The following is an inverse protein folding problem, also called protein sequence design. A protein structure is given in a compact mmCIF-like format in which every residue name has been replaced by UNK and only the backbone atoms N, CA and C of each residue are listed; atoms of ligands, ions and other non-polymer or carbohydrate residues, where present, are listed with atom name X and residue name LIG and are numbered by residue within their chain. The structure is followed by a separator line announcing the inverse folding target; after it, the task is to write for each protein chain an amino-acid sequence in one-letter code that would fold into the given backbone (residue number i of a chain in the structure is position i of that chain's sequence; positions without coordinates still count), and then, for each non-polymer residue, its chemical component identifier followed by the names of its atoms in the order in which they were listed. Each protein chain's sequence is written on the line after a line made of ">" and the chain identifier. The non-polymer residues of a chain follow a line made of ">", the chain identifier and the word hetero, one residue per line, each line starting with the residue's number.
data_IF_053892398741
#
_entry.id   IF_053892398741
#
_cell.length_a   1.000
_cell.length_b   1.000
_cell.length_c   1.000
_cell.angle_alpha   90.00
_cell.angle_beta   90.00
_cell.angle_gamma   90.00
#
_symmetry.space_group_name_H-M   'P 1'
#
loop_
_entity.id
_entity.type
_entity.pdbx_description
1 polymer ?
#
# COMPACT_ATOMS: atom_id res chain seq x y z
N UNK A 1 23.74 -6.35 67.48
CA UNK A 1 23.24 -6.13 65.97
C UNK A 1 22.22 -5.09 65.96
N UNK A 2 22.04 -4.03 65.93
CA UNK A 2 21.51 -2.78 65.39
C UNK A 2 20.20 -3.07 65.00
N UNK A 3 19.25 -3.14 65.64
CA UNK A 3 17.62 -2.87 64.85
C UNK A 3 17.27 -2.09 63.67
N UNK A 4 18.17 -1.23 63.25
CA UNK A 4 18.46 -0.45 61.70
C UNK A 4 19.19 -0.87 60.71
N UNK A 5 19.82 -2.05 61.38
CA UNK A 5 21.04 -2.79 60.11
C UNK A 5 19.82 -3.92 59.43
N UNK A 6 18.80 -4.36 60.11
CA UNK A 6 17.68 -5.28 59.83
C UNK A 6 16.82 -4.21 59.01
N UNK A 7 16.35 -3.53 59.05
CA UNK A 7 15.58 -2.16 58.43
C UNK A 7 16.07 -1.91 56.67
N UNK A 8 17.61 -1.82 57.19
CA UNK A 8 18.46 -1.64 55.70
C UNK A 8 18.55 -2.86 54.92
N UNK A 9 18.36 -4.05 55.34
CA UNK A 9 18.60 -5.17 54.59
C UNK A 9 17.21 -5.26 53.61
N UNK A 10 15.29 -5.03 54.19
CA UNK A 10 14.44 -4.68 53.64
C UNK A 10 14.16 -3.88 52.47
N UNK A 11 15.29 -3.28 52.77
CA UNK A 11 15.03 -1.96 51.48
C UNK A 11 15.41 -2.61 49.85
N UNK A 12 16.09 -3.77 50.24
CA UNK A 12 17.26 -4.79 48.70
C UNK A 12 16.29 -5.95 48.37
N UNK A 13 15.11 -5.92 48.36
CA UNK A 13 14.08 -7.23 47.75
C UNK A 13 13.11 -6.48 46.81
N UNK A 14 13.50 -5.02 46.70
CA UNK A 14 12.64 -4.35 44.97
C UNK A 14 12.96 -5.20 44.22
N UNK A 15 12.11 -6.77 44.03
CA UNK A 15 12.47 -7.46 42.73
C UNK A 15 12.50 -6.72 41.75
N UNK A 16 13.66 -6.89 40.80
CA UNK A 16 13.85 -6.43 39.70
C UNK A 16 13.37 -7.45 38.51
N UNK A 17 11.51 -7.61 38.86
CA UNK A 17 10.93 -8.45 37.83
C UNK A 17 10.82 -7.49 36.63
N UNK A 18 11.76 -7.43 35.71
CA UNK A 18 12.24 -7.03 34.14
C UNK A 18 10.53 -7.68 33.69
N UNK A 19 9.49 -6.88 33.69
CA UNK A 19 8.64 -7.42 33.12
C UNK A 19 8.68 -8.02 31.53
N UNK A 20 8.98 -9.33 30.96
CA UNK A 20 9.36 -9.70 30.34
C UNK A 20 8.16 -9.23 29.10
N UNK A 21 7.95 -8.29 28.39
CA UNK A 21 7.69 -7.33 27.74
C UNK A 21 7.84 -8.56 26.33
N UNK A 22 6.78 -9.19 25.59
CA UNK A 22 7.13 -10.02 24.68
C UNK A 22 7.51 -9.11 23.56
N UNK A 23 8.64 -9.29 22.88
CA UNK A 23 9.14 -8.51 21.76
C UNK A 23 8.00 -8.47 20.66
N UNK A 24 7.97 -7.53 20.14
CA UNK A 24 6.94 -7.11 19.14
C UNK A 24 5.57 -6.59 19.27
N UNK A 25 5.34 -6.28 21.03
CA UNK A 25 3.86 -5.65 21.06
C UNK A 25 4.04 -4.61 20.72
N UNK A 26 4.84 -4.06 20.78
CA UNK A 26 5.37 -2.19 20.50
C UNK A 26 5.82 -1.45 19.60
N UNK A 27 5.46 -0.72 18.91
CA UNK A 27 5.57 0.01 17.61
C UNK A 27 6.20 1.47 17.99
N UNK A 28 7.07 2.20 17.49
CA UNK A 28 7.27 3.35 17.77
C UNK A 28 6.96 4.20 16.18
N UNK A 29 6.52 5.25 16.70
CA UNK A 29 5.90 5.73 15.45
C UNK A 29 7.11 6.89 14.52
N UNK A 30 7.50 6.92 13.45
CA UNK A 30 9.05 7.15 12.82
C UNK A 30 9.08 8.60 12.88
N UNK A 31 7.57 9.05 12.92
CA UNK A 31 7.19 10.54 12.76
C UNK A 31 7.30 11.21 14.38
N UNK A 32 6.46 10.82 15.18
CA UNK A 32 6.71 11.88 16.37
C UNK A 32 7.04 10.97 17.31
N UNK A 33 7.45 10.03 17.45
CA UNK A 33 8.65 8.61 18.18
C UNK A 33 7.97 8.33 19.40
N UNK A 34 6.49 8.93 19.51
CA UNK A 34 5.99 8.17 20.03
C UNK A 34 5.64 6.37 20.03
N UNK A 35 5.65 5.51 21.04
CA UNK A 35 5.96 4.55 21.45
C UNK A 35 4.22 3.86 21.46
N UNK A 36 3.73 3.16 20.72
CA UNK A 36 2.50 2.54 20.36
C UNK A 36 2.12 1.33 20.64
N UNK A 37 0.99 0.71 21.14
CA UNK A 37 0.78 -1.03 21.30
C UNK A 37 -0.14 -1.14 20.16
N UNK A 38 0.48 -2.53 19.77
CA UNK A 38 0.40 -2.82 18.48
C UNK A 38 -1.41 -3.34 18.03
N UNK A 39 -2.12 -3.70 19.13
CA UNK A 39 -3.14 -3.62 19.03
C UNK A 39 -4.23 -2.43 18.58
N UNK A 40 -3.54 -1.15 19.25
CA UNK A 40 -4.36 0.11 19.06
C UNK A 40 -3.74 0.69 17.61
N UNK A 41 -2.84 0.38 16.67
CA UNK A 41 -2.34 0.59 15.34
C UNK A 41 -3.15 -0.40 14.39
N UNK A 42 -3.61 -1.68 15.11
CA UNK A 42 -4.40 -2.25 14.37
C UNK A 42 -5.76 -2.23 14.10
N UNK A 43 -6.06 -1.54 15.30
CA UNK A 43 -7.69 -0.95 15.19
C UNK A 43 -7.19 0.87 14.64
N UNK A 44 -6.47 1.46 14.70
CA UNK A 44 -6.08 2.32 13.92
C UNK A 44 -5.62 2.58 12.26
N UNK A 45 -5.58 1.06 11.55
CA UNK A 45 -5.42 0.75 10.07
C UNK A 45 -4.05 0.97 10.47
N UNK A 46 -3.15 1.21 11.16
CA UNK A 46 -1.70 1.95 10.88
C UNK A 46 -1.35 2.90 11.13
N UNK A 47 -2.16 4.17 11.42
CA UNK A 47 -2.62 5.19 11.38
C UNK A 47 -2.30 5.33 13.42
N UNK A 48 -1.00 6.44 13.46
CA UNK A 48 -0.79 6.66 14.12
C UNK A 48 -1.70 7.67 15.10
N UNK A 49 -1.96 7.81 16.63
CA UNK A 49 -3.22 7.99 17.28
C UNK A 49 -2.72 9.44 17.59
N UNK A 50 -1.52 9.58 17.51
CA UNK A 50 -0.74 10.74 17.96
C UNK A 50 -0.37 12.32 17.40
N UNK A 51 0.15 11.86 16.24
CA UNK A 51 0.19 12.78 14.69
C UNK A 51 -0.60 12.38 13.85
N UNK A 52 -1.17 11.33 13.39
CA UNK A 52 -1.96 11.09 12.59
C UNK A 52 -1.16 10.33 11.10
N UNK A 53 0.25 10.09 11.35
CA UNK A 53 1.16 9.41 10.13
C UNK A 53 0.48 8.28 9.59
N UNK A 54 0.42 8.34 8.76
CA UNK A 54 0.13 6.83 8.06
C UNK A 54 1.45 5.88 8.04
N UNK A 55 1.70 4.76 8.87
CA UNK A 55 2.61 3.98 8.87
C UNK A 55 1.87 3.16 7.74
N UNK A 56 3.48 2.19 7.48
CA UNK A 56 3.17 1.21 6.25
C UNK A 56 2.25 -0.30 6.71
N UNK A 57 1.04 -0.29 5.49
CA UNK A 57 0.46 -1.08 5.78
C UNK A 57 0.46 -2.61 4.95
N UNK A 58 0.46 -3.55 5.12
CA UNK A 58 0.80 -4.96 4.14
C UNK A 58 -0.42 -4.68 3.04
N UNK A 59 -0.27 -5.45 1.85
CA UNK A 59 -1.27 -5.43 1.13
C UNK A 59 -2.56 -6.14 1.59
N UNK A 60 -2.42 -7.35 1.99
CA UNK A 60 -3.89 -8.80 2.65
C UNK A 60 -4.60 -7.67 3.91
N UNK A 61 -3.80 -6.97 4.75
CA UNK A 61 -4.53 -6.05 5.56
C UNK A 61 -5.27 -4.77 4.92
N UNK A 62 -4.70 -4.28 4.47
CA UNK A 62 -5.67 -3.32 3.63
C UNK A 62 -6.58 -3.82 3.09
N UNK A 63 -6.45 -4.69 2.08
CA UNK A 63 -7.80 -5.24 1.40
C UNK A 63 -8.66 -5.60 2.49
N UNK A 64 -8.25 -6.46 3.51
CA UNK A 64 -9.30 -7.32 4.41
C UNK A 64 -9.50 -6.02 5.16
N UNK A 65 -9.18 -5.02 5.52
CA UNK A 65 -9.85 -3.71 5.98
C UNK A 65 -10.75 -2.77 5.38
N UNK A 66 -10.37 -3.15 4.10
CA UNK A 66 -10.99 -2.30 2.86
C UNK A 66 -12.45 -3.09 2.17
N UNK A 67 -12.54 -4.25 1.82
CA UNK A 67 -13.82 -5.33 0.97
C UNK A 67 -14.00 -5.43 2.95
N UNK A 68 -15.79 -6.36 2.55
CA UNK A 68 -16.38 -7.16 3.00
C UNK A 68 -16.06 -8.12 3.69
N UNK A 69 -16.27 -8.26 4.57
CA UNK A 69 -15.34 -10.14 5.16
C UNK A 69 -15.89 -10.81 4.36
N UNK A 70 -17.50 -10.63 3.98
CA UNK A 70 -17.92 -11.72 2.80
C UNK A 70 -17.63 -12.06 1.32
N UNK A 71 -17.45 -13.32 1.10
CA UNK A 71 -16.94 -13.37 -0.20
C UNK A 71 -16.27 -12.96 -1.03
N UNK A 72 -14.83 -12.86 -0.50
CA UNK A 72 -13.56 -12.32 -0.61
C UNK A 72 -12.63 -13.59 -1.51
N UNK A 73 -12.25 -13.24 -2.83
CA UNK A 73 -11.86 -14.17 -3.51
C UNK A 73 -10.45 -13.58 -4.09
N UNK A 74 -9.24 -14.49 -4.01
CA UNK A 74 -8.32 -13.96 -4.19
C UNK A 74 -7.69 -14.41 -5.89
N UNK A 75 -7.71 -13.59 -6.53
CA UNK A 75 -7.80 -13.40 -8.02
C UNK A 75 -6.47 -13.21 -8.66
N UNK A 76 -6.28 -14.22 -9.63
CA UNK A 76 -4.98 -13.80 -10.41
C UNK A 76 -3.24 -14.66 -9.85
N UNK A 77 -3.75 -15.52 -8.28
CA UNK A 77 -2.59 -15.48 -7.86
C UNK A 77 -1.80 -16.62 -7.71
N UNK A 78 -2.05 -17.21 -9.35
CA UNK A 78 -1.46 -18.36 -10.41
C UNK A 78 0.16 -17.47 -11.00
N UNK A 79 -0.22 -16.69 -11.25
CA UNK A 79 0.92 -16.17 -11.92
C UNK A 79 2.14 -16.06 -10.56
N UNK A 80 3.48 -16.24 -10.90
CA UNK A 80 4.58 -16.34 -10.34
C UNK A 80 5.48 -15.40 -11.28
N UNK A 81 6.66 -15.35 -10.61
CA UNK A 81 7.99 -14.62 -10.91
C UNK A 81 8.59 -15.41 -11.40
N UNK A 82 9.50 -15.62 -12.92
CA UNK A 82 10.42 -15.90 -13.40
C UNK A 82 11.87 -15.37 -13.90
N UNK A 83 13.03 -15.74 -13.63
CA UNK A 83 14.07 -14.97 -13.73
C UNK A 83 14.31 -15.32 -15.28
N UNK A 84 13.59 -14.30 -15.81
CA UNK A 84 13.90 -15.03 -17.50
C UNK A 84 15.71 -14.55 -18.40
N UNK A 85 15.83 -13.66 -17.69
CA UNK A 85 17.00 -12.78 -18.19
C UNK A 85 18.21 -13.55 -17.20
N UNK A 86 18.04 -14.46 -16.38
CA UNK A 86 19.10 -14.71 -15.29
C UNK A 86 19.99 -13.64 -14.73
N UNK A 87 19.25 -12.37 -14.16
CA UNK A 87 19.69 -11.10 -14.00
C UNK A 87 20.76 -11.18 -12.33
N UNK A 88 21.87 -11.18 -12.63
CA UNK A 88 22.55 -11.27 -11.43
C UNK A 88 23.25 -9.65 -11.24
N UNK A 89 23.32 -9.13 -10.28
CA UNK A 89 23.92 -8.08 -9.92
C UNK A 89 25.35 -8.69 -8.53
N UNK A 90 24.82 -8.05 -7.36
CA UNK A 90 25.88 -8.30 -5.79
C UNK A 90 24.81 -10.29 -5.86
N UNK A 91 23.14 -10.36 -6.16
CA UNK A 91 22.78 -11.67 -5.76
C UNK A 91 22.10 -11.97 -6.94
N UNK A 92 21.64 -13.00 -7.04
CA UNK A 92 21.01 -13.47 -8.07
C UNK A 92 19.30 -13.06 -8.27
N UNK A 93 18.65 -12.98 -9.09
CA UNK A 93 17.17 -12.50 -9.16
C UNK A 93 16.34 -13.77 -8.06
N UNK A 94 16.65 -14.31 -8.87
CA UNK A 94 15.78 -15.78 -8.03
C UNK A 94 16.22 -15.96 -6.87
N UNK A 95 17.16 -15.31 -5.90
CA UNK A 95 17.35 -15.18 -4.45
C UNK A 95 16.62 -13.89 -3.62
N UNK A 96 16.74 -12.79 -4.44
CA UNK A 96 16.05 -11.82 -4.02
C UNK A 96 14.40 -11.99 -3.91
N UNK A 97 14.29 -12.85 -5.05
CA UNK A 97 12.40 -13.43 -5.34
C UNK A 97 12.25 -14.45 -3.88
N UNK A 98 12.96 -15.40 -3.58
CA UNK A 98 12.85 -16.58 -3.31
C UNK A 98 13.01 -15.55 -1.19
N UNK A 99 13.99 -14.94 -1.61
CA UNK A 99 14.21 -13.81 0.30
C UNK A 99 12.59 -12.99 0.33
N UNK A 100 12.25 -12.33 -0.63
CA UNK A 100 10.71 -11.74 -0.65
C UNK A 100 9.72 -12.13 -0.27
N UNK A 101 9.52 -13.47 -1.27
CA UNK A 101 8.15 -14.40 -0.63
C UNK A 101 8.60 -14.70 0.70
N UNK A 102 9.68 -14.88 1.31
CA UNK A 102 9.73 -15.67 2.47
C UNK A 102 9.55 -15.22 3.74
N UNK A 103 9.55 -13.40 3.56
CA UNK A 103 10.02 -12.71 4.52
C UNK A 103 8.38 -11.77 4.50
N UNK A 104 7.73 -11.83 3.16
CA UNK A 104 6.30 -10.99 3.14
C UNK A 104 5.16 -12.48 3.15
N UNK A 105 5.02 -13.34 2.38
CA UNK A 105 4.20 -14.59 2.17
C UNK A 105 3.89 -14.32 1.05
N UNK A 106 3.69 -13.34 0.27
CA UNK A 106 3.40 -13.19 -0.81
C UNK A 106 4.13 -13.73 -2.29
N UNK A 107 3.79 -14.28 -3.14
CA UNK A 107 3.87 -14.58 -4.21
C UNK A 107 4.89 -13.14 -5.12
N UNK A 108 4.46 -12.18 -5.33
CA UNK A 108 4.58 -10.96 -5.78
C UNK A 108 4.42 -10.11 -4.99
N UNK A 109 4.71 -8.98 -5.85
CA UNK A 109 4.46 -6.88 -5.17
C UNK A 109 3.05 -6.62 -5.44
N UNK A 110 1.93 -8.05 -5.74
CA UNK A 110 0.52 -7.07 -5.91
C UNK A 110 -0.35 -8.26 -5.38
N UNK A 111 -1.45 -7.70 -4.61
CA UNK A 111 -2.81 -8.89 -4.38
C UNK A 111 -3.64 -7.83 -4.85
N UNK A 112 -4.47 -9.20 -5.83
CA UNK A 112 -5.53 -8.81 -5.97
C UNK A 112 -6.88 -9.53 -5.96
N UNK A 113 -8.31 -9.18 -5.63
CA UNK A 113 -8.72 -9.61 -4.60
C UNK A 113 -10.73 -9.18 -5.33
N UNK A 114 -11.19 -10.40 -6.07
CA UNK A 114 -12.76 -10.19 -5.76
C UNK A 114 -13.83 -9.64 -4.36
N UNK A 115 -14.40 -8.99 -4.28
CA UNK A 115 -15.34 -8.92 -3.21
C UNK A 115 -15.95 -7.61 -3.04
N UNK A 116 -17.08 -7.17 -2.38
CA UNK A 116 -18.00 -6.31 -2.13
C UNK A 116 -17.12 -5.07 -1.45
N UNK A 117 -17.32 -3.76 -1.09
CA UNK A 117 -17.12 -2.89 -0.65
C UNK A 117 -18.67 -2.56 -0.06
N UNK A 118 -18.95 -1.95 1.23
CA UNK A 118 -20.65 -1.89 1.50
C UNK A 118 -21.68 -2.51 0.72
N UNK A 119 -21.56 -3.67 -0.08
CA UNK A 119 -23.00 -4.21 -0.65
C UNK A 119 -21.95 -4.20 -2.34
N UNK A 120 -21.17 -2.98 -2.36
CA UNK A 120 -21.05 -2.96 -3.99
C UNK A 120 -19.73 -3.78 -4.38
N UNK A 121 -20.38 -4.36 -5.70
CA UNK A 121 -19.31 -5.52 -6.28
C UNK A 121 -18.30 -4.68 -6.64
N UNK A 122 -16.89 -5.04 -6.25
CA UNK A 122 -15.36 -4.23 -6.85
C UNK A 122 -14.39 -5.62 -6.99
N UNK A 123 -13.82 -4.90 -7.56
CA UNK A 123 -11.86 -5.89 -7.60
C UNK A 123 -11.02 -4.62 -7.10
N UNK A 124 -10.49 -5.03 -5.87
CA UNK A 124 -9.28 -4.22 -5.04
C UNK A 124 -7.92 -5.23 -5.43
N UNK A 125 -7.17 -4.01 -5.89
CA UNK A 125 -5.81 -4.65 -5.72
C UNK A 125 -4.74 -3.52 -5.12
N UNK A 126 -4.05 -4.23 -4.20
CA UNK A 126 -2.97 -3.48 -3.17
C UNK A 126 -1.26 -4.04 -3.39
N UNK A 127 -0.92 -2.79 -3.64
CA UNK A 127 1.18 -3.20 -3.55
C UNK A 127 1.63 -3.72 -2.10
N UNK A 128 2.14 -4.83 -2.28
CA UNK A 128 2.80 -5.62 -1.07
C UNK A 128 4.27 -4.75 -0.75
N UNK A 129 4.64 -3.49 -0.45
CA UNK A 129 6.04 -2.59 -0.71
C UNK A 129 6.61 -3.05 0.13
N UNK A 130 6.57 -4.27 1.24
CA UNK A 130 7.77 -4.75 1.42
C UNK A 130 8.38 -5.85 0.18
N UNK A 131 7.93 -6.90 -0.57
CA UNK A 131 8.35 -7.18 -1.64
C UNK A 131 9.04 -6.57 -2.34
N UNK A 132 10.11 -6.57 -2.46
CA UNK A 132 10.92 -5.75 -3.78
C UNK A 132 10.66 -4.10 -3.56
N UNK A 133 10.54 -3.56 -2.79
CA UNK A 133 10.10 -2.45 -2.56
C UNK A 133 8.70 -2.05 -3.49
N UNK A 134 7.69 -2.98 -3.35
CA UNK A 134 6.64 -2.94 -4.11
C UNK A 134 6.85 -2.88 -5.83
N UNK A 135 7.93 -3.06 -6.24
CA UNK A 135 7.92 -2.60 -7.70
C UNK A 135 7.60 -3.22 -8.88
N UNK A 136 6.59 -3.02 -9.90
CA UNK A 136 6.27 -3.94 -10.98
C UNK A 136 7.18 -4.41 -11.85
N UNK A 137 7.24 -5.82 -11.95
CA UNK A 137 7.27 -6.68 -12.82
C UNK A 137 6.71 -7.24 -13.12
N UNK A 138 6.67 -8.23 -14.81
CA UNK A 138 6.07 -9.00 -15.43
C UNK A 138 5.02 -9.65 -14.65
N UNK A 139 5.01 -10.12 -13.61
CA UNK A 139 3.89 -10.37 -12.91
C UNK A 139 2.96 -9.55 -12.27
N UNK A 140 3.05 -8.43 -11.32
CA UNK A 140 2.33 -7.16 -10.91
C UNK A 140 1.83 -6.60 -12.34
N UNK A 141 2.32 -6.13 -13.46
CA UNK A 141 1.45 -6.18 -14.76
C UNK A 141 0.45 -7.43 -15.26
N UNK A 142 1.29 -8.75 -14.97
CA UNK A 142 0.06 -10.16 -15.56
C UNK A 142 -1.31 -9.69 -14.34
N UNK A 143 -0.74 -9.39 -13.03
CA UNK A 143 -2.27 -9.04 -12.33
C UNK A 143 -2.97 -8.35 -12.27
N UNK A 144 -2.40 -7.19 -12.56
CA UNK A 144 -3.11 -5.69 -12.86
C UNK A 144 -4.09 -6.09 -13.97
N UNK A 145 -3.90 -6.56 -15.15
CA UNK A 145 -4.81 -6.28 -16.23
C UNK A 145 -5.52 -7.98 -15.91
N UNK A 146 -5.41 -8.86 -15.29
CA UNK A 146 -6.38 -10.01 -15.00
C UNK A 146 -7.11 -9.20 -13.81
N UNK A 147 -7.06 -8.49 -13.04
CA UNK A 147 -7.66 -7.85 -11.95
C UNK A 147 -8.94 -6.67 -12.92
N UNK A 148 -8.08 -6.02 -13.77
CA UNK A 148 -9.25 -5.19 -15.02
C UNK A 148 -9.99 -6.11 -15.40
N UNK A 149 -9.52 -6.76 -16.23
CA UNK A 149 -10.77 -7.86 -17.22
C UNK A 149 -11.64 -8.68 -15.99
N UNK A 150 -11.45 -9.03 -15.36
CA UNK A 150 -12.47 -9.61 -14.21
C UNK A 150 -13.15 -8.35 -13.48
N UNK A 151 -12.77 -7.13 -13.67
CA UNK A 151 -13.58 -6.07 -13.54
C UNK A 151 -14.68 -6.26 -14.18
N UNK A 152 -14.15 -6.03 -15.58
CA UNK A 152 -15.11 -5.27 -17.21
C UNK A 152 -16.16 -6.54 -16.91
N UNK A 153 -15.69 -8.48 -17.02
CA UNK A 153 -16.14 -8.91 -17.18
C UNK A 153 -17.40 -9.64 -15.87
N UNK A 154 -17.09 -8.19 -14.99
CA UNK A 154 -18.04 -8.83 -13.41
C UNK A 154 -19.25 -7.38 -13.77
N UNK A 155 -18.48 -6.45 -14.60
CA UNK A 155 -19.47 -5.17 -14.49
C UNK A 155 -19.46 -4.22 -13.28
N UNK A 156 -18.39 -4.16 -12.75
CA UNK A 156 -17.69 -3.49 -11.65
C UNK A 156 -16.55 -2.69 -11.36
N UNK A 157 -16.75 -1.77 -10.38
CA UNK A 157 -15.54 -1.06 -10.47
C UNK A 157 -14.36 -1.14 -9.78
N UNK A 158 -13.11 -0.86 -10.12
CA UNK A 158 -11.59 -1.35 -9.84
C UNK A 158 -11.06 -0.26 -8.79
N UNK A 159 -10.55 -0.73 -7.97
CA UNK A 159 -9.48 0.11 -7.27
C UNK A 159 -8.48 -0.13 -6.90
N UNK A 160 -7.39 0.79 -6.86
CA UNK A 160 -5.90 -0.10 -6.53
C UNK A 160 -5.36 1.03 -5.69
N UNK A 161 -4.84 0.28 -4.59
CA UNK A 161 -3.99 0.87 -3.53
C UNK A 161 -2.51 0.89 -4.13
N UNK A 162 -1.37 2.07 -4.58
CA UNK A 162 -0.83 1.69 -4.65
C UNK A 162 0.71 2.26 -4.11
N UNK A 163 1.45 1.25 -3.37
CA UNK A 163 2.65 1.43 -2.76
C UNK A 163 4.07 0.71 -3.61
N UNK A 164 4.81 1.84 -4.30
CA UNK A 164 5.94 1.18 -5.72
C UNK A 164 7.12 2.49 -5.39
N UNK A 165 8.17 1.49 -5.44
CA UNK A 165 9.54 2.24 -5.97
C UNK A 165 9.94 2.46 -7.67
N UNK A 166 8.49 1.54 -8.40
CA UNK A 166 8.81 1.56 -9.41
C UNK A 166 9.14 0.51 -10.30
N UNK A 167 9.34 0.80 -11.22
CA UNK A 167 9.47 -1.01 -12.37
C UNK A 167 10.85 -1.17 -12.26
N UNK A 168 10.64 -2.88 -11.97
CA UNK A 168 11.56 -4.08 -11.24
C UNK A 168 12.82 -3.99 -12.23
N UNK A 169 13.55 -3.26 -11.57
CA UNK A 169 15.54 -3.54 -12.76
C UNK A 169 15.92 -4.33 -13.05
N UNK A 170 15.37 -5.56 -12.50
CA UNK A 170 15.70 -6.95 -13.05
C UNK A 170 15.10 -7.76 -13.55
N UNK A 171 14.17 -7.52 -14.24
CA UNK A 171 13.51 -7.65 -15.38
C UNK A 171 13.47 -6.73 -16.18
N UNK A 172 14.09 -5.57 -16.84
CA UNK A 172 15.16 -4.90 -17.39
C UNK A 172 13.73 -4.69 -18.25
N UNK A 173 13.44 -4.84 -19.82
CA UNK A 173 12.64 -3.81 -20.48
C UNK A 173 11.25 -4.76 -20.02
N UNK A 174 11.44 -5.80 -19.56
CA UNK A 174 10.03 -6.70 -19.34
C UNK A 174 9.36 -5.90 -18.43
N UNK A 175 9.60 -5.13 -17.57
CA UNK A 175 9.04 -4.44 -16.34
C UNK A 175 9.08 -3.36 -17.06
N UNK A 176 9.45 -2.80 -18.42
CA UNK A 176 8.85 -1.19 -18.35
C UNK A 176 7.95 -1.37 -19.38
N UNK A 177 7.98 -2.44 -20.33
CA UNK A 177 6.37 -2.97 -21.36
C UNK A 177 5.41 -3.47 -20.40
N UNK A 178 5.43 -3.42 -18.90
CA UNK A 178 4.13 -3.61 -18.31
C UNK A 178 3.01 -1.91 -17.86
N UNK A 179 3.70 -0.88 -18.43
CA UNK A 179 3.36 0.53 -18.37
C UNK A 179 2.16 0.65 -19.37
N UNK A 180 3.00 -0.02 -20.46
CA UNK A 180 1.90 0.08 -21.86
C UNK A 180 0.92 -1.06 -21.80
N UNK A 181 1.24 -2.03 -20.88
CA UNK A 181 0.13 -3.06 -21.19
C UNK A 181 -1.05 -3.22 -20.16
N UNK A 182 -0.86 -2.21 -18.73
CA UNK A 182 -1.62 -1.80 -17.79
C UNK A 182 -2.42 -0.40 -18.09
N UNK A 183 -1.75 0.52 -19.08
CA UNK A 183 -2.03 1.30 -19.15
C UNK A 183 -3.46 1.18 -20.87
N UNK A 184 -3.10 0.06 -21.38
CA UNK A 184 -3.77 -0.43 -22.59
C UNK A 184 -5.54 -1.36 -21.56
N UNK A 185 -5.07 -1.83 -20.41
CA UNK A 185 -6.12 -2.54 -20.00
C UNK A 185 -7.24 -1.66 -19.19
N UNK A 186 -6.62 -0.61 -18.68
CA UNK A 186 -7.28 0.52 -18.31
C UNK A 186 -7.81 1.24 -19.24
N UNK A 187 -7.54 1.56 -20.42
CA UNK A 187 -8.15 2.00 -21.29
C UNK A 187 -9.67 0.99 -21.84
N UNK A 188 -9.36 -0.08 -21.75
CA UNK A 188 -10.62 -1.19 -21.83
C UNK A 188 -11.63 -0.88 -20.88
N UNK A 189 -10.95 -1.10 -19.53
CA UNK A 189 -12.36 -0.83 -18.66
C UNK A 189 -13.10 0.84 -18.81
N UNK A 190 -12.21 2.15 -19.13
CA UNK A 190 -12.88 3.16 -19.70
C UNK A 190 -13.91 3.00 -20.77
N UNK A 191 -13.43 2.60 -21.45
CA UNK A 191 -14.38 1.88 -23.04
C UNK A 191 -15.43 1.06 -22.23
N UNK A 192 -15.29 0.45 -21.34
CA UNK A 192 -16.83 -0.55 -20.79
C UNK A 192 -17.90 0.65 -20.06
N UNK A 193 -17.16 1.61 -19.43
CA UNK A 193 -18.01 2.80 -18.76
C UNK A 193 -17.71 2.68 -17.66
N UNK A 194 -16.47 1.67 -17.00
CA UNK A 194 -16.21 1.16 -15.66
C UNK A 194 -15.72 1.59 -14.88
N UNK A 195 -15.90 2.25 -13.75
CA UNK A 195 -15.02 3.13 -12.35
C UNK A 195 -12.97 2.98 -12.34
N UNK A 196 -12.24 3.02 -12.40
CA UNK A 196 -11.10 3.32 -11.27
C UNK A 196 -11.06 4.06 -10.70
N UNK A 197 -10.82 3.93 -9.62
CA UNK A 197 -10.59 4.90 -8.53
C UNK A 197 -8.65 4.25 -8.31
N UNK A 198 -8.04 5.43 -8.24
CA UNK A 198 -6.63 5.21 -8.02
C UNK A 198 -5.92 5.37 -6.19
N UNK A 199 -5.72 4.80 -5.34
CA UNK A 199 -5.31 5.14 -4.02
C UNK A 199 -3.49 5.46 -3.91
N UNK A 200 -3.16 6.02 -3.92
CA UNK A 200 -1.47 6.82 -3.91
C UNK A 200 -1.49 6.93 -2.75
N UNK A 201 -0.15 6.07 -2.06
CA UNK A 201 -0.06 5.60 -0.43
C UNK A 201 1.39 5.86 -0.75
N UNK A 202 2.09 6.29 0.51
CA UNK A 202 3.63 6.76 0.88
C UNK A 202 4.26 5.35 0.69
N UNK A 203 5.23 5.05 -0.27
CA UNK A 203 5.56 5.90 -1.60
C UNK A 203 5.24 5.08 -2.94
N UNK A 204 4.91 6.51 -3.32
CA UNK A 204 4.17 5.47 -4.97
C UNK A 204 5.37 6.64 -5.83
N UNK A 205 6.19 5.75 -6.86
CA UNK A 205 6.99 6.17 -7.75
C UNK A 205 7.16 5.81 -9.54
N UNK A 206 7.78 6.10 -10.04
CA UNK A 206 8.28 5.62 -11.34
C UNK A 206 7.37 5.04 -12.09
N UNK A 207 7.74 3.87 -12.46
CA UNK A 207 6.98 3.28 -13.48
C UNK A 207 5.16 2.94 -13.18
N UNK A 208 5.29 2.82 -12.45
CA UNK A 208 3.37 2.65 -11.36
C UNK A 208 3.30 3.92 -10.95
N UNK A 209 3.63 5.25 -10.75
CA UNK A 209 2.94 6.47 -10.99
C UNK A 209 2.68 6.51 -12.27
N UNK A 210 3.38 6.45 -13.30
CA UNK A 210 3.61 6.90 -15.05
C UNK A 210 2.09 6.04 -15.80
N UNK A 211 1.99 5.14 -14.72
CA UNK A 211 1.02 4.14 -15.50
C UNK A 211 -0.31 3.66 -14.59
N UNK A 212 -0.13 2.99 -13.75
CA UNK A 212 -1.22 2.87 -12.75
C UNK A 212 -1.71 3.22 -12.26
N UNK A 213 -1.02 4.71 -11.33
CA UNK A 213 -1.39 4.89 -10.37
C UNK A 213 -2.01 6.51 -10.48
N UNK A 214 -1.62 6.69 -11.59
CA UNK A 214 -2.65 8.18 -12.09
C UNK A 214 -3.22 8.40 -13.19
N UNK A 215 -3.85 7.08 -13.38
CA UNK A 215 -4.98 6.77 -14.25
C UNK A 215 -5.74 7.02 -14.14
N UNK A 216 -6.40 7.10 -12.50
CA UNK A 216 -7.89 6.77 -12.12
C UNK A 216 -8.47 7.84 -12.76
N UNK A 217 -10.12 7.73 -12.37
CA UNK A 217 -10.95 8.49 -12.67
C UNK A 217 -10.83 9.36 -11.58
N UNK A 218 -10.64 8.86 -10.76
CA UNK A 218 -10.26 10.16 -9.23
C UNK A 218 -8.54 9.19 -8.95
N UNK A 219 -8.18 9.94 -8.77
CA UNK A 219 -6.63 10.00 -7.60
C UNK A 219 -6.86 10.36 -6.81
N UNK A 220 -6.74 9.48 -5.54
CA UNK A 220 -6.85 9.69 -4.17
C UNK A 220 -5.21 9.75 -3.56
N UNK A 221 -4.70 10.64 -2.69
CA UNK A 221 -3.81 10.45 -1.84
C UNK A 221 -4.30 10.24 -0.43
N UNK A 222 -3.18 9.62 0.35
CA UNK A 222 -3.08 9.48 1.54
C UNK A 222 -2.37 10.64 2.35
N UNK A 223 -2.64 11.21 3.64
CA UNK A 223 -1.99 11.89 4.10
C UNK A 223 -0.46 11.86 3.83
N UNK A 224 0.30 12.92 3.48
CA UNK A 224 1.89 13.15 3.48
C UNK A 224 2.31 11.92 2.48
N UNK A 225 1.91 10.82 1.95
CA UNK A 225 2.14 10.40 0.74
C UNK A 225 3.69 11.19 -0.15
N UNK A 226 4.54 9.85 -0.35
CA UNK A 226 5.67 10.77 -1.30
C UNK A 226 5.17 10.48 -2.56
N UNK A 227 4.84 10.97 -3.21
CA UNK A 227 4.29 10.77 -4.93
C UNK A 227 4.98 11.16 -6.02
N UNK A 228 5.52 10.43 -7.00
CA UNK A 228 6.47 11.36 -8.31
C UNK A 228 6.65 10.30 -9.09
N UNK A 229 7.59 10.76 -10.14
CA UNK A 229 7.88 9.83 -11.28
C UNK A 229 9.57 9.59 -10.42
N UNK A 230 10.57 10.65 -10.47
CA UNK A 230 11.78 10.53 -9.78
C UNK A 230 11.88 11.03 -8.52
N UNK A 231 12.56 10.40 -7.86
CA UNK A 231 12.98 10.26 -6.61
C UNK A 231 13.36 12.11 -6.61
N UNK A 232 13.29 12.63 -5.25
CA UNK A 232 13.59 14.07 -4.45
C UNK A 232 15.44 14.28 -5.28
N UNK A 233 16.01 13.43 -4.46
CA UNK A 233 17.39 13.08 -4.75
C UNK A 233 17.68 13.32 -6.20
N UNK A 234 17.47 12.59 -6.84
CA UNK A 234 17.38 12.27 -8.18
C UNK A 234 17.60 13.66 -9.09
N UNK A 235 16.24 14.14 -8.92
CA UNK A 235 15.93 15.51 -9.09
C UNK A 235 17.03 16.44 -8.85
N UNK A 236 17.18 16.87 -7.30
CA UNK A 236 17.98 17.63 -6.91
C UNK A 236 19.25 17.29 -7.65
N UNK A 237 19.75 16.11 -8.04
CA UNK A 237 21.76 16.14 -8.25
C UNK A 237 21.53 16.35 -9.90
N UNK A 238 20.69 16.37 -10.73
CA UNK A 238 20.43 16.24 -12.21
C UNK A 238 20.04 17.96 -12.19
N UNK A 239 19.35 18.38 -11.93
CA UNK A 239 18.86 20.05 -11.68
C UNK A 239 19.36 21.02 -11.04
N UNK A 240 20.27 20.14 -9.83
CA UNK A 240 21.20 21.39 -8.93
C UNK A 240 20.38 22.43 -8.68
N UNK A 241 19.21 22.22 -8.16
CA UNK A 241 18.64 23.00 -7.36
C UNK A 241 18.02 22.17 -6.08
N UNK A 242 17.66 23.22 -5.03
CA UNK A 242 17.15 22.71 -3.86
C UNK A 242 15.60 22.72 -4.00
N UNK A 243 14.81 21.70 -3.59
CA UNK A 243 13.38 21.55 -3.68
C UNK A 243 12.60 21.59 -2.13
N UNK A 244 11.73 22.48 -2.43
CA UNK A 244 10.42 22.74 -1.02
C UNK A 244 10.46 21.38 -0.41
N UNK A 245 10.25 21.68 1.20
CA UNK A 245 10.40 19.95 1.90
C UNK A 245 9.41 19.70 1.76
N UNK A 246 8.40 20.01 1.18
CA UNK A 246 6.53 19.79 0.87
C UNK A 246 7.15 18.81 -0.19
N UNK A 247 8.00 18.99 -1.22
CA UNK A 247 7.74 18.37 -2.68
C UNK A 247 7.54 17.11 -2.61
N UNK A 248 6.50 16.71 -3.81
CA UNK A 248 6.13 15.35 -3.68
C UNK A 248 5.43 14.89 -2.86
N UNK A 249 4.79 15.61 -1.79
CA UNK A 249 3.99 15.15 -0.71
C UNK A 249 2.38 14.95 -1.57
N UNK A 250 1.57 15.00 -0.80
CA UNK A 250 0.23 14.71 -1.52
C UNK A 250 -0.45 16.04 -1.13
N UNK A 251 -0.05 16.83 0.17
CA UNK A 251 -0.04 18.10 -0.11
C UNK A 251 0.02 18.97 -1.38
N UNK A 252 0.87 19.03 -1.51
CA UNK A 252 1.89 19.60 -2.36
C UNK A 252 0.85 19.44 -3.96
N UNK A 253 1.35 17.79 -4.53
CA UNK A 253 0.34 17.35 -5.27
C UNK A 253 -1.12 17.61 -5.44
N UNK A 254 -1.70 17.81 -4.71
CA UNK A 254 -3.14 18.40 -4.57
C UNK A 254 -3.30 20.02 -4.95
N UNK A 255 -2.71 20.58 -4.66
CA UNK A 255 -2.59 22.26 -4.77
C UNK A 255 -2.05 22.47 -6.21
N UNK A 256 -1.00 21.64 -6.79
CA UNK A 256 -0.53 21.72 -7.84
C UNK A 256 -1.74 21.15 -9.16
N UNK A 257 -2.81 20.19 -8.74
CA UNK A 257 -3.87 19.73 -9.42
C UNK A 257 -3.48 18.22 -10.16
N UNK A 258 -2.83 17.40 -8.96
CA UNK A 258 -2.06 16.11 -9.62
C UNK A 258 -2.69 15.01 -8.74
N UNK A 259 -3.80 15.61 -7.64
CA UNK A 259 -4.55 14.55 -6.79
C UNK A 259 -5.78 15.31 -7.07
N UNK A 260 -7.11 14.99 -6.70
CA UNK A 260 -8.27 15.06 -6.96
C UNK A 260 -8.77 14.93 -5.28
N UNK A 261 -7.72 14.70 -4.44
CA UNK A 261 -8.52 14.93 -3.20
C UNK A 261 -7.05 14.26 -2.19
N UNK A 262 -7.03 14.71 -0.91
CA UNK A 262 -6.80 13.42 0.33
C UNK A 262 -7.39 13.17 0.97
N UNK A 263 -7.54 11.89 1.63
CA UNK A 263 -8.11 11.18 2.21
C UNK A 263 -7.86 10.08 3.51
N UNK A 264 -7.73 10.44 4.93
CA UNK A 264 -7.29 9.17 5.69
C UNK A 264 -7.63 7.89 5.58
N UNK A 265 -6.34 6.99 5.81
CA UNK A 265 -6.90 5.91 5.40
C UNK A 265 -8.32 4.79 6.43
N UNK A 266 -8.41 6.08 7.76
CA UNK A 266 -10.00 5.77 8.31
C UNK A 266 -11.03 5.71 7.95
N UNK A 267 -11.32 6.66 7.01
CA UNK A 267 -12.41 7.18 6.26
C UNK A 267 -12.60 6.66 4.55
N UNK A 268 -11.20 5.78 4.07
CA UNK A 268 -10.96 5.83 2.69
C UNK A 268 -12.19 4.75 2.12
N UNK A 269 -12.52 3.54 2.98
CA UNK A 269 -13.34 2.86 2.69
C UNK A 269 -14.92 4.06 2.46
N UNK A 270 -15.35 3.98 3.43
CA UNK A 270 -16.76 4.94 3.37
C UNK A 270 -16.51 5.59 2.01
N UNK A 271 -15.42 6.40 1.85
CA UNK A 271 -15.46 7.59 0.66
C UNK A 271 -15.38 7.23 -1.04
N UNK A 272 -14.61 6.02 -0.73
CA UNK A 272 -14.70 5.06 -2.02
C UNK A 272 -15.66 4.42 -2.26
N UNK A 273 -16.58 3.95 -1.16
CA UNK A 273 -17.87 2.87 -1.60
C UNK A 273 -18.79 4.20 -2.01
N UNK A 274 -18.98 6.01 -1.52
CA UNK A 274 -20.16 6.87 -1.89
C UNK A 274 -19.64 7.22 -3.46
N UNK A 275 -18.28 7.30 -3.74
CA UNK A 275 -17.57 7.30 -5.35
C UNK A 275 -18.23 6.72 -6.26
N UNK A 276 -17.84 5.26 -5.75
CA UNK A 276 -18.33 3.67 -6.78
C UNK A 276 -20.15 3.68 -7.32
N UNK A 277 -20.58 4.05 -5.95
CA UNK A 277 -22.29 4.45 -5.70
C UNK A 277 -22.34 5.53 -6.59
N UNK A 278 -22.21 6.63 -6.66
CA UNK A 278 -22.83 7.66 -7.90
C UNK A 278 -22.01 7.16 -9.30
N UNK A 279 -20.98 6.55 -9.48
CA UNK A 279 -20.46 6.64 -10.71
C UNK A 279 -20.45 5.19 -11.02
N UNK A 280 -21.44 4.09 -10.85
CA UNK A 280 -22.18 3.17 -10.98
C UNK A 280 -23.13 2.98 -11.01
N UNK A 281 -24.10 4.29 -10.54
CA UNK A 281 -25.41 4.14 -10.45
C UNK A 281 -26.18 3.08 -9.34
N UNK A 282 -24.94 2.96 -8.31
CA UNK A 282 -26.08 1.73 -7.68
C UNK A 282 -25.75 1.90 -6.01
N UNK A 283 -27.14 1.59 -5.36
CA UNK A 283 -27.33 1.82 -4.13
C UNK A 283 -26.41 1.48 -2.93
N UNK A 284 -25.40 2.56 -2.23
CA UNK A 284 -24.70 1.59 -0.64
C UNK A 284 -26.33 0.74 -0.46
N UNK A 285 -25.55 -0.70 0.37
CA UNK A 285 -26.58 -1.18 1.33
C UNK A 285 -26.20 -0.58 2.62
N UNK A 286 -27.16 0.46 3.30
CA UNK A 286 -27.01 0.87 4.28
C UNK A 286 -26.82 -0.49 5.72
N UNK A 287 -25.69 -0.53 6.30
CA UNK A 287 -25.22 -1.24 7.42
C UNK A 287 -26.43 -1.00 8.46
N UNK A 288 -27.23 -2.05 8.57
CA UNK A 288 -28.49 -2.26 9.58
C UNK A 288 -27.38 -2.16 11.01
N UNK A 289 -27.85 -0.94 11.75
CA UNK A 289 -27.34 -0.83 13.22
C UNK A 289 -27.54 -1.81 14.06
#
# INVERSE_FOLDING_TARGET
>A
MNWLEKLLHRKKLVSNRKANIPEGLWRKCPQCGHILYKKVLEVSLEVCPKCSHHMRITARRRLASFLDIEEQVEIASHYQPEDILGFKDKKHYTDRIASAQKETGEKDALVAIKGQLMGLPVIACAFEFSFMAGSMGSVVGARFVHAVNVARDSNCGLVCFSACGGARMQESLMALMQMAKTSAALNQLSMAGLPYISVLTDQTFGGVSASIAMLGDINIGEPQARIGFAGRRVIEQTVREELPEDFQQSEFLLEHGALDMIVDRRDMRNRIAEFLSKMTNTRLVEESE
#
